data_IF_648932733177
#
_entry.id   IF_648932733177
#
_cell.length_a   1.000
_cell.length_b   1.000
_cell.length_c   1.000
_cell.angle_alpha   90.00
_cell.angle_beta   90.00
_cell.angle_gamma   90.00
#
_symmetry.space_group_name_H-M   'P 1'
#
loop_
_entity.id
_entity.type
_entity.pdbx_description
1 polymer ?
#
# COMPACT_ATOMS: atom_id res chain seq x y z
N UNK A 1 -11.26 -7.45 0.24
CA UNK A 1 -11.35 -7.63 1.91
C UNK A 1 -10.14 -6.02 2.40
N UNK A 2 -10.69 -5.33 3.30
CA UNK A 2 -9.67 -4.07 3.21
C UNK A 2 -9.59 -4.16 4.92
N UNK A 3 -8.26 -4.20 5.36
CA UNK A 3 -7.83 -3.96 6.83
C UNK A 3 -7.42 -3.04 7.12
N UNK A 4 -8.34 -2.57 7.90
CA UNK A 4 -7.99 -1.20 8.64
C UNK A 4 -7.69 -1.02 10.35
N UNK A 5 -6.66 -0.20 10.57
CA UNK A 5 -6.80 -0.44 12.07
C UNK A 5 -6.25 1.49 12.32
N UNK A 6 -7.10 1.90 13.54
CA UNK A 6 -7.50 3.01 13.86
C UNK A 6 -6.51 3.33 15.49
N UNK A 7 -5.88 4.51 15.64
CA UNK A 7 -5.46 4.49 16.93
C UNK A 7 -6.14 5.79 17.48
N UNK A 8 -5.80 5.82 19.17
CA UNK A 8 -6.43 7.88 19.33
C UNK A 8 -5.48 8.37 19.65
N UNK A 9 -5.61 9.98 19.09
CA UNK A 9 -4.84 10.93 18.93
C UNK A 9 -3.96 11.04 20.33
N UNK A 10 -3.74 10.63 21.38
CA UNK A 10 -3.23 9.96 23.04
C UNK A 10 -1.74 8.88 22.74
N UNK A 11 -2.66 8.10 21.24
CA UNK A 11 -1.57 6.62 21.46
C UNK A 11 -0.06 7.17 21.29
N UNK A 12 0.66 6.94 21.92
CA UNK A 12 1.99 6.97 21.61
C UNK A 12 2.55 6.65 19.93
N UNK A 13 3.45 6.91 20.09
CA UNK A 13 4.41 6.42 18.69
C UNK A 13 5.08 5.31 18.09
N UNK A 14 5.59 4.85 18.88
CA UNK A 14 5.59 3.77 19.75
C UNK A 14 4.51 2.30 19.52
N UNK A 15 3.65 2.75 19.83
CA UNK A 15 2.54 1.90 19.21
C UNK A 15 1.96 2.45 17.84
N UNK A 16 1.93 3.36 17.25
CA UNK A 16 1.41 3.74 16.47
C UNK A 16 2.33 2.98 15.15
N UNK A 17 3.32 2.92 15.52
CA UNK A 17 4.56 2.04 14.61
C UNK A 17 4.04 0.67 14.53
N UNK A 18 4.03 -0.22 15.61
CA UNK A 18 3.43 -1.47 15.95
C UNK A 18 2.20 -1.80 15.17
N UNK A 19 1.15 -1.06 15.23
CA UNK A 19 -0.01 -1.18 14.61
C UNK A 19 0.01 -0.89 13.30
N UNK A 20 1.12 0.15 12.64
CA UNK A 20 1.16 0.12 11.10
C UNK A 20 1.84 -0.69 10.67
N UNK A 21 2.78 -1.51 11.29
CA UNK A 21 3.37 -2.91 10.92
C UNK A 21 2.31 -4.00 11.12
N UNK A 22 1.28 -4.05 11.77
CA UNK A 22 0.67 -5.11 11.95
C UNK A 22 -0.60 -4.78 10.72
N UNK A 23 -1.08 -3.95 10.10
CA UNK A 23 -1.43 -3.81 8.79
C UNK A 23 -0.92 -3.69 7.57
N UNK A 24 0.12 -3.57 7.79
CA UNK A 24 1.09 -4.07 6.63
C UNK A 24 1.39 -6.05 6.36
N UNK A 25 1.68 -6.41 7.59
CA UNK A 25 1.38 -7.83 8.14
C UNK A 25 0.67 -8.29 7.07
N UNK A 26 -0.79 -7.86 7.45
CA UNK A 26 -2.17 -8.65 7.27
C UNK A 26 -2.32 -7.82 5.11
N UNK A 27 -1.34 -7.18 5.19
CA UNK A 27 -1.67 -6.65 3.70
C UNK A 27 -0.95 -8.06 3.08
N UNK A 28 -0.18 -8.08 3.52
CA UNK A 28 0.99 -9.47 2.86
C UNK A 28 0.22 -10.67 2.72
N UNK A 29 -0.66 -11.22 3.85
CA UNK A 29 -1.21 -12.13 3.57
C UNK A 29 -2.39 -11.90 2.49
N UNK A 30 -3.44 -10.66 2.74
CA UNK A 30 -4.23 -10.42 1.14
C UNK A 30 -3.41 -10.91 0.21
N UNK A 31 -1.85 -10.19 -0.27
CA UNK A 31 -1.20 -10.70 -1.40
C UNK A 31 -1.11 -12.31 -1.80
N UNK A 32 -0.86 -12.79 -0.67
CA UNK A 32 -0.73 -14.01 -1.06
C UNK A 32 -2.13 -14.78 -1.39
N UNK A 33 -2.83 -14.75 -0.78
CA UNK A 33 -4.56 -15.45 -0.71
C UNK A 33 -5.26 -14.95 -2.36
N UNK A 34 -4.39 -13.88 -2.96
CA UNK A 34 -4.83 -13.28 -3.83
C UNK A 34 -4.79 -13.90 -5.52
N UNK A 35 -4.05 -15.12 -5.08
CA UNK A 35 -3.44 -16.27 -6.33
C UNK A 35 -4.07 -15.92 -7.50
N UNK A 36 -3.64 -15.94 -8.48
CA UNK A 36 -4.00 -15.88 -10.20
C UNK A 36 -4.90 -14.78 -10.30
N UNK A 37 -5.06 -13.58 -10.07
CA UNK A 37 -5.11 -12.27 -9.73
C UNK A 37 -3.89 -11.50 -9.91
N UNK A 38 -4.15 -10.33 -10.96
CA UNK A 38 -2.39 -8.92 -10.76
C UNK A 38 -2.69 -8.57 -9.79
N UNK A 39 -1.79 -8.44 -9.41
CA UNK A 39 -1.78 -7.48 -8.08
C UNK A 39 -2.33 -6.10 -8.31
N UNK A 40 -2.83 -5.82 -7.33
CA UNK A 40 -3.64 -4.57 -7.53
C UNK A 40 -4.22 -4.38 -6.64
N UNK A 41 -3.80 -2.84 -6.11
CA UNK A 41 -4.27 -2.03 -4.69
C UNK A 41 -4.65 -0.84 -4.93
N UNK A 42 -5.60 -0.52 -4.36
CA UNK A 42 -6.20 0.87 -4.31
C UNK A 42 -5.20 2.12 -3.67
N UNK A 43 -4.63 2.82 -4.67
CA UNK A 43 -3.30 3.83 -4.14
C UNK A 43 -4.29 4.86 -2.99
N UNK A 44 -5.39 5.32 -2.95
CA UNK A 44 -5.94 5.82 -2.25
C UNK A 44 -6.68 5.57 -0.77
N UNK A 45 -6.42 3.99 -1.05
CA UNK A 45 -7.00 3.26 0.44
C UNK A 45 -6.08 2.37 0.77
N UNK A 46 -4.60 2.40 0.64
CA UNK A 46 -3.40 1.23 0.99
C UNK A 46 -2.49 1.72 2.01
N UNK A 47 -1.89 0.65 2.27
CA UNK A 47 -0.65 1.21 3.33
C UNK A 47 0.37 1.91 2.71
N UNK A 48 1.08 2.91 3.42
CA UNK A 48 1.63 4.14 3.10
C UNK A 48 3.23 3.06 2.95
N UNK A 49 3.37 2.05 3.40
CA UNK A 49 4.81 1.75 3.75
C UNK A 49 4.76 -0.12 2.62
N UNK A 50 3.81 0.02 1.60
CA UNK A 50 3.79 -1.03 0.49
C UNK A 50 5.09 -0.74 -0.40
N UNK A 51 5.57 -1.56 -0.15
CA UNK A 51 7.00 -1.88 -0.71
C UNK A 51 7.25 -1.93 -2.33
N UNK A 52 6.06 -2.64 -2.84
CA UNK A 52 5.56 -3.06 -4.53
C UNK A 52 4.85 -1.82 -4.74
N UNK A 53 4.54 -0.34 -4.08
CA UNK A 53 3.30 -0.11 -4.62
C UNK A 53 3.25 0.97 -5.80
N UNK A 54 4.23 0.96 -6.64
CA UNK A 54 4.71 1.34 -8.11
C UNK A 54 3.58 0.35 -8.72
N UNK A 55 4.26 -1.09 -8.55
CA UNK A 55 3.22 -2.14 -9.36
C UNK A 55 1.91 -2.44 -9.17
N UNK A 56 1.64 -2.52 -7.74
CA UNK A 56 0.55 -2.81 -6.90
C UNK A 56 -0.43 -1.21 -7.34
N UNK A 57 -0.33 -0.25 -7.37
CA UNK A 57 -0.95 1.02 -7.67
C UNK A 57 -1.34 1.49 -8.75
N UNK A 58 -0.51 1.35 -9.46
CA UNK A 58 -0.06 1.54 -11.12
C UNK A 58 -0.27 0.52 -12.31
N UNK A 59 -0.28 -1.11 -11.74
CA UNK A 59 -0.29 -2.17 -12.63
C UNK A 59 1.00 -2.51 -13.24
N UNK A 60 1.84 -1.55 -13.45
CA UNK A 60 3.16 -2.01 -13.90
C UNK A 60 4.16 -0.87 -14.12
N UNK A 61 5.61 -1.75 -13.75
CA UNK A 61 6.53 0.33 -14.29
C UNK A 61 6.58 0.92 -15.54
N UNK A 62 5.88 -0.29 -16.22
CA UNK A 62 5.63 0.84 -17.68
C UNK A 62 4.69 1.79 -17.60
N UNK A 63 3.88 2.08 -17.02
CA UNK A 63 2.77 2.57 -16.61
C UNK A 63 2.94 3.84 -15.82
N UNK A 64 4.27 3.34 -14.45
CA UNK A 64 4.13 4.10 -13.49
C UNK A 64 5.34 4.95 -14.18
N UNK A 65 6.23 4.43 -14.70
CA UNK A 65 7.07 5.80 -15.16
C UNK A 65 6.95 6.74 -16.34
N UNK A 66 5.90 6.22 -17.51
CA UNK A 66 5.04 7.26 -18.33
C UNK A 66 4.21 8.51 -17.40
N UNK A 67 3.43 7.66 -16.18
CA UNK A 67 3.03 9.01 -15.26
C UNK A 67 4.38 9.40 -14.52
N UNK A 68 5.25 9.00 -14.34
CA UNK A 68 6.28 9.81 -13.68
C UNK A 68 6.89 10.94 -14.56
N UNK A 69 6.98 10.60 -16.02
CA UNK A 69 7.60 11.32 -16.97
C UNK A 69 6.13 12.60 -17.49
N UNK A 70 5.41 12.33 -16.88
CA UNK A 70 3.86 13.18 -17.11
C UNK A 70 4.36 14.36 -15.83
N UNK A 71 4.50 13.66 -15.06
CA UNK A 71 4.98 14.37 -13.50
C UNK A 71 5.53 15.58 -13.78
N UNK A 72 6.95 15.03 -14.10
CA UNK A 72 8.33 15.51 -14.40
C UNK A 72 8.21 16.62 -15.18
N UNK A 73 7.52 16.67 -16.03
CA UNK A 73 6.90 17.52 -17.15
C UNK A 73 6.43 19.28 -16.51
N UNK A 74 5.37 18.77 -15.37
CA UNK A 74 4.35 19.96 -14.83
C UNK A 74 4.97 20.68 -13.51
#
# INVERSE_FOLDING_TARGET
>A
MVYSQGWLDTTSEDVQQYLAKQVTHRTEILDQLSTGSQPSCYSNEADPNEVNWQENFYGSQTIYNQLKTIKDKV
#
